data_IF_492375869095
#
_entry.id   IF_492375869095
#
_cell.length_a   1.000
_cell.length_b   1.000
_cell.length_c   1.000
_cell.angle_alpha   90.00
_cell.angle_beta   90.00
_cell.angle_gamma   90.00
#
_symmetry.space_group_name_H-M   'P 1'
#
loop_
_entity.id
_entity.type
_entity.pdbx_description
1 polymer ?
#
# COMPACT_ATOMS: atom_id res chain seq x y z
N UNK A 1 -3.53 38.09 -31.40
CA UNK A 1 -2.81 37.46 -30.22
C UNK A 1 -3.21 36.71 -29.71
N UNK A 2 -3.77 35.50 -29.83
CA UNK A 2 -4.83 34.63 -29.23
C UNK A 2 -4.05 33.10 -29.75
N UNK A 3 -3.63 32.84 -30.91
CA UNK A 3 -3.40 31.57 -31.48
C UNK A 3 -1.98 31.06 -30.63
N UNK A 4 -1.26 32.41 -30.58
CA UNK A 4 0.54 31.40 -29.84
C UNK A 4 0.14 31.24 -28.29
N UNK A 5 -1.16 31.71 -27.92
CA UNK A 5 -1.60 31.90 -26.01
C UNK A 5 -2.04 30.47 -26.06
N UNK A 6 -2.89 30.13 -27.23
CA UNK A 6 -3.81 28.58 -27.30
C UNK A 6 -2.81 27.26 -27.56
N UNK A 7 -1.82 27.70 -28.57
CA UNK A 7 -0.91 27.10 -28.62
C UNK A 7 -0.02 26.05 -26.98
N UNK A 8 0.76 27.47 -26.77
CA UNK A 8 1.42 27.42 -25.16
C UNK A 8 0.41 26.46 -24.42
N UNK A 9 -0.57 26.78 -23.84
CA UNK A 9 -1.58 26.42 -22.91
C UNK A 9 -1.87 25.02 -23.38
N UNK A 10 -2.11 24.69 -24.71
CA UNK A 10 -2.62 23.38 -24.89
C UNK A 10 -1.39 22.46 -25.12
N UNK A 11 0.03 23.01 -25.42
CA UNK A 11 1.15 22.19 -24.94
C UNK A 11 1.52 21.79 -23.67
N UNK A 12 1.60 22.65 -22.64
CA UNK A 12 1.61 22.42 -20.65
C UNK A 12 0.85 21.52 -20.51
N UNK A 13 -0.61 21.84 -21.10
CA UNK A 13 -1.87 20.88 -20.50
C UNK A 13 -1.24 19.59 -21.31
N UNK A 14 -0.87 19.33 -22.48
CA UNK A 14 -0.58 17.62 -22.29
C UNK A 14 0.27 17.26 -22.20
N UNK A 15 1.01 18.17 -21.94
CA UNK A 15 2.61 17.19 -21.38
C UNK A 15 2.54 16.73 -19.61
N UNK A 16 1.28 18.16 -18.90
CA UNK A 16 1.58 17.52 -17.85
C UNK A 16 0.47 16.65 -17.27
N UNK A 17 -0.68 16.41 -18.51
CA UNK A 17 -1.85 15.67 -18.33
C UNK A 17 -1.93 13.93 -18.56
N UNK A 18 -0.98 14.31 -19.74
CA UNK A 18 -0.48 12.54 -20.33
C UNK A 18 -0.16 11.71 -19.45
N UNK A 19 1.03 12.15 -18.77
CA UNK A 19 1.44 11.28 -17.28
C UNK A 19 0.26 10.57 -16.44
N UNK A 20 -0.31 12.07 -15.91
CA UNK A 20 -1.17 11.95 -14.93
C UNK A 20 -2.67 10.70 -15.48
N UNK A 21 -2.76 11.17 -16.49
CA UNK A 21 -4.00 9.83 -17.24
C UNK A 21 -3.14 8.30 -17.46
N UNK A 22 -2.08 8.47 -17.92
CA UNK A 22 -1.27 7.05 -17.80
C UNK A 22 -1.33 5.96 -16.38
N UNK A 23 -0.80 7.34 -15.36
CA UNK A 23 -0.41 6.76 -14.07
C UNK A 23 -2.11 6.13 -13.95
N UNK A 24 -2.89 6.71 -13.88
CA UNK A 24 -4.56 6.84 -13.52
C UNK A 24 -4.66 5.56 -14.47
N UNK A 25 -4.67 5.34 -15.64
CA UNK A 25 -5.19 3.93 -16.34
C UNK A 25 -4.18 2.65 -15.59
N UNK A 26 -2.73 2.90 -15.43
CA UNK A 26 -2.14 1.78 -14.82
C UNK A 26 -2.52 1.16 -13.74
N UNK A 27 -2.73 2.29 -12.52
CA UNK A 27 -3.75 2.17 -11.43
C UNK A 27 -5.22 1.46 -11.48
N UNK A 28 -5.67 1.55 -12.29
CA UNK A 28 -6.91 0.89 -12.43
C UNK A 28 -6.87 -0.43 -12.74
N UNK A 29 -5.44 -0.61 -14.04
CA UNK A 29 -5.28 -1.88 -14.57
C UNK A 29 -5.12 -3.09 -13.34
N UNK A 30 -4.20 -2.17 -12.43
CA UNK A 30 -4.02 -2.92 -11.51
C UNK A 30 -5.05 -3.44 -10.10
N UNK A 31 -5.98 -2.48 -9.87
CA UNK A 31 -7.27 -2.85 -9.20
C UNK A 31 -7.79 -4.08 -9.40
N UNK A 32 -7.99 -3.33 -11.33
CA UNK A 32 -9.18 -4.86 -11.61
C UNK A 32 -7.79 -6.35 -11.31
N UNK A 33 -6.70 -6.21 -11.71
CA UNK A 33 -6.05 -7.16 -11.51
C UNK A 33 -5.56 -7.46 -10.45
N UNK A 34 -5.73 -7.43 -9.14
CA UNK A 34 -6.13 -7.17 -7.45
C UNK A 34 -7.48 -8.09 -7.51
N UNK A 35 -8.60 -7.99 -8.29
CA UNK A 35 -10.03 -8.43 -7.82
C UNK A 35 -10.06 -9.67 -8.44
N UNK A 36 -9.72 -9.49 -9.61
CA UNK A 36 -9.47 -11.30 -9.75
C UNK A 36 -8.54 -12.23 -9.51
N UNK A 37 -7.24 -11.55 -8.71
CA UNK A 37 -6.68 -12.42 -8.04
C UNK A 37 -7.19 -13.32 -6.49
N UNK A 38 -8.03 -12.36 -6.15
CA UNK A 38 -9.19 -12.05 -4.92
C UNK A 38 -10.00 -13.10 -5.18
N UNK A 39 -10.77 -13.24 -6.45
CA UNK A 39 -11.49 -13.76 -7.37
C UNK A 39 -11.36 -15.31 -7.45
N UNK A 40 -10.08 -15.82 -7.35
CA UNK A 40 -9.13 -16.71 -7.50
C UNK A 40 -8.79 -17.58 -6.40
N UNK A 41 -9.08 -16.27 -4.79
CA UNK A 41 -9.15 -17.08 -3.60
C UNK A 41 -7.35 -16.75 -3.11
N UNK A 42 -6.96 -16.02 -3.61
CA UNK A 42 -5.42 -15.70 -3.31
C UNK A 42 -5.22 -14.60 -2.27
N UNK A 43 -5.98 -14.52 -1.13
CA UNK A 43 -5.68 -12.89 -0.28
C UNK A 43 -4.46 -12.56 0.53
N UNK A 44 -3.80 -13.87 0.25
CA UNK A 44 -1.88 -13.98 0.77
C UNK A 44 -1.38 -13.02 -0.24
N UNK A 45 -1.73 -13.22 -1.62
CA UNK A 45 -1.01 -12.74 -2.16
C UNK A 45 -1.84 -11.28 -2.81
N UNK A 46 -2.70 -10.86 -2.76
CA UNK A 46 -3.56 -9.51 -3.17
C UNK A 46 -3.05 -8.99 -1.80
N UNK A 47 -2.69 -9.21 -0.80
CA UNK A 47 -2.31 -8.13 0.60
C UNK A 47 -0.86 -8.05 0.23
N UNK A 48 -0.08 -9.02 -0.15
CA UNK A 48 1.26 -8.83 -0.21
C UNK A 48 1.04 -7.50 -1.42
N UNK A 49 0.73 -7.47 -2.31
CA UNK A 49 0.57 -6.41 -3.58
C UNK A 49 0.12 -5.33 -3.01
N UNK A 50 -0.82 -5.31 -2.39
CA UNK A 50 -1.26 -3.46 -1.59
C UNK A 50 0.70 -3.04 -0.73
N UNK A 51 1.42 -4.31 0.58
CA UNK A 51 2.40 -3.47 0.62
C UNK A 51 2.96 -3.22 -0.37
N UNK A 52 3.50 -3.80 -1.38
CA UNK A 52 4.10 -3.10 -2.51
C UNK A 52 3.89 -1.92 -3.03
N UNK A 53 2.43 -1.66 -3.12
CA UNK A 53 2.34 -0.44 -3.46
C UNK A 53 2.29 0.72 -2.25
N UNK A 54 1.80 0.12 -1.19
CA UNK A 54 2.10 1.53 -0.39
C UNK A 54 3.73 1.41 0.07
N UNK A 55 4.65 0.60 -0.65
CA UNK A 55 5.81 1.28 -0.60
C UNK A 55 6.33 1.99 -1.45
N UNK A 56 6.00 1.98 -2.91
CA UNK A 56 5.86 2.95 -3.95
C UNK A 56 5.53 4.28 -3.42
N UNK A 57 4.08 4.25 -2.65
CA UNK A 57 3.53 5.56 -2.50
C UNK A 57 4.39 6.16 -1.24
N UNK A 58 4.89 5.71 -0.40
CA UNK A 58 5.64 5.85 0.48
C UNK A 58 7.17 6.70 -0.28
N UNK A 59 7.44 5.71 -0.97
CA UNK A 59 8.76 6.31 -1.41
C UNK A 59 8.53 7.28 -2.48
N UNK A 60 7.20 7.43 -2.90
CA UNK A 60 7.18 9.04 -3.62
C UNK A 60 6.64 10.24 -2.94
N UNK A 61 6.79 9.66 -1.90
CA UNK A 61 6.39 10.82 -0.52
C UNK A 61 4.61 10.41 -0.74
N UNK A 62 3.56 10.31 -1.04
CA UNK A 62 2.70 9.92 -0.93
C UNK A 62 2.19 9.19 0.18
N UNK A 63 2.33 9.94 1.45
CA UNK A 63 2.13 9.21 2.64
C UNK A 63 0.55 9.01 3.23
N UNK A 64 -0.30 9.31 2.53
CA UNK A 64 -1.66 9.12 2.77
C UNK A 64 -2.27 8.06 1.75
N UNK A 65 -1.54 7.80 0.64
CA UNK A 65 -2.05 7.20 -0.06
C UNK A 65 -0.83 5.52 0.37
N UNK A 66 -0.25 5.74 1.07
CA UNK A 66 0.70 4.79 1.42
C UNK A 66 -0.08 3.98 2.59
N UNK A 67 -0.64 4.80 3.62
CA UNK A 67 -1.09 4.80 4.53
C UNK A 67 -2.44 3.53 4.58
N UNK A 68 -3.15 4.17 3.14
CA UNK A 68 -4.11 3.61 2.96
C UNK A 68 -4.07 2.04 1.95
N UNK A 69 -3.30 2.00 1.67
CA UNK A 69 -2.78 0.61 1.05
C UNK A 69 -2.44 -0.30 2.09
N UNK A 70 -1.03 0.07 3.07
CA UNK A 70 -0.97 -0.83 3.87
C UNK A 70 -2.09 -1.75 4.72
N UNK A 71 -3.23 -0.09 4.96
CA UNK A 71 -4.47 -0.80 5.60
C UNK A 71 -5.45 -2.10 4.91
N UNK A 72 -5.51 -1.47 3.69
CA UNK A 72 -5.70 -2.89 2.65
C UNK A 72 -5.49 -3.98 2.90
N UNK A 73 -3.88 -3.99 3.00
CA UNK A 73 -3.11 -5.03 2.98
C UNK A 73 -3.67 -6.16 4.44
N UNK A 74 -3.90 -5.18 5.39
CA UNK A 74 -4.20 -5.76 6.37
C UNK A 74 -5.82 -7.01 6.62
N UNK A 75 -6.78 -5.76 5.87
CA UNK A 75 -7.59 -6.03 5.45
C UNK A 75 -7.81 -7.81 4.72
N UNK A 76 -7.04 -7.39 3.36
CA UNK A 76 -6.57 -8.85 3.35
C UNK A 76 -5.72 -9.94 3.41
N UNK A 77 -5.22 -9.49 4.70
CA UNK A 77 -4.61 -10.86 5.19
C UNK A 77 -5.29 -11.71 6.18
N UNK A 78 -4.73 -13.19 5.61
CA UNK A 78 -5.51 -14.20 6.26
C UNK A 78 -5.34 -13.81 8.03
N UNK A 79 -6.29 -13.87 9.05
CA UNK A 79 -6.04 -14.39 9.89
C UNK A 79 -4.95 -15.11 10.54
N UNK A 80 -4.45 -15.66 10.36
CA UNK A 80 -3.95 -16.82 10.63
C UNK A 80 -2.22 -16.38 10.28
N UNK A 81 -2.08 -15.41 9.42
CA UNK A 81 -0.86 -14.76 8.66
C UNK A 81 -0.14 -13.48 9.25
N UNK A 82 0.31 -13.82 10.63
CA UNK A 82 0.41 -12.72 11.09
C UNK A 82 1.86 -12.19 10.87
N UNK A 83 2.30 -12.32 9.87
CA UNK A 83 3.54 -11.72 9.06
C UNK A 83 3.67 -10.78 8.24
N UNK A 84 2.43 -11.15 7.54
CA UNK A 84 2.02 -9.73 6.77
C UNK A 84 0.94 -8.72 7.43
N UNK A 85 0.53 -8.53 8.11
CA UNK A 85 0.13 -7.92 9.14
C UNK A 85 1.56 -6.68 9.84
N UNK A 86 2.12 -7.66 10.68
CA UNK A 86 3.28 -6.72 10.79
C UNK A 86 4.27 -6.22 9.87
N UNK A 87 4.50 -7.16 9.06
CA UNK A 87 5.21 -5.83 7.71
C UNK A 87 4.37 -4.30 7.48
N UNK A 88 3.07 -4.75 7.03
CA UNK A 88 2.10 -3.12 7.08
C UNK A 88 2.19 -2.52 8.08
N UNK A 89 1.93 -3.12 9.53
CA UNK A 89 1.99 -2.08 10.86
C UNK A 89 3.51 -1.18 10.57
N UNK A 90 4.71 -2.06 10.31
CA UNK A 90 5.90 -1.73 10.64
C UNK A 90 6.03 -0.54 9.21
N UNK A 91 5.57 -0.60 8.11
CA UNK A 91 5.43 0.11 7.25
C UNK A 91 4.87 1.40 7.91
N UNK A 92 3.60 1.30 8.13
CA UNK A 92 2.88 2.30 8.92
C UNK A 92 3.53 3.49 9.98
N UNK A 93 3.95 2.39 11.04
CA UNK A 93 4.68 3.39 11.98
C UNK A 93 6.03 3.79 11.79
N UNK A 94 6.55 3.57 11.02
CA UNK A 94 7.61 4.78 9.74
C UNK A 94 6.89 6.09 9.08
N UNK A 95 5.78 6.08 8.50
CA UNK A 95 5.75 7.54 8.12
C UNK A 95 4.86 8.04 9.44
N UNK A 96 3.97 7.47 10.21
CA UNK A 96 3.62 8.01 11.52
C UNK A 96 4.60 8.70 12.64
N UNK A 97 5.87 7.99 12.38
CA UNK A 97 7.46 8.20 13.07
C UNK A 97 7.72 9.72 12.09
N UNK A 98 7.50 9.96 11.12
CA UNK A 98 8.28 11.12 10.36
C UNK A 98 7.34 12.14 10.62
N UNK A 99 5.55 11.91 10.91
CA UNK A 99 4.68 12.85 11.04
C UNK A 99 4.72 13.21 12.73
N UNK A 100 5.73 12.63 13.54
CA UNK A 100 5.64 13.19 15.08
C UNK A 100 4.10 12.28 15.20
N UNK A 101 3.64 11.15 15.08
CA UNK A 101 2.70 10.55 15.98
C UNK A 101 3.01 9.49 16.08
N UNK A 102 4.17 9.78 17.54
CA UNK A 102 4.89 7.89 17.67
C UNK A 102 4.07 7.12 18.73
N UNK A 103 3.02 7.98 19.56
CA UNK A 103 1.89 7.03 20.48
C UNK A 103 1.29 5.96 19.65
N UNK A 104 0.77 6.65 18.55
CA UNK A 104 0.30 5.46 17.79
C UNK A 104 0.39 4.76 17.05
N UNK A 105 1.77 4.96 16.91
CA UNK A 105 2.89 4.32 15.73
C UNK A 105 2.95 2.99 16.90
N UNK A 106 3.40 3.50 18.37
CA UNK A 106 3.86 2.16 19.59
C UNK A 106 2.36 1.61 19.37
N UNK A 107 1.48 1.71 19.48
CA UNK A 107 0.52 1.31 20.09
C UNK A 107 0.00 0.07 19.60
N UNK A 108 0.18 0.67 17.93
CA UNK A 108 -0.30 -0.56 17.42
C UNK A 108 0.64 -1.66 16.61
N UNK A 109 2.37 -1.61 16.85
CA UNK A 109 3.02 -2.15 16.83
C UNK A 109 3.26 -3.08 17.93
N UNK A 110 3.00 -2.48 19.09
CA UNK A 110 2.55 -3.62 20.23
C UNK A 110 1.37 -4.52 20.12
N UNK A 111 0.21 -4.13 19.62
CA UNK A 111 -0.75 -5.15 19.59
C UNK A 111 -0.51 -5.95 18.66
N UNK A 112 0.51 -5.66 17.49
CA UNK A 112 0.61 -6.99 16.42
C UNK A 112 2.41 -7.72 16.84
N UNK A 113 2.92 -7.48 17.84
CA UNK A 113 3.94 -8.30 18.23
C UNK A 113 3.02 -9.02 19.29
N UNK A 114 1.93 -8.66 20.05
CA UNK A 114 1.59 -9.27 21.17
C UNK A 114 0.91 -10.78 20.30
N UNK A 115 0.34 -10.33 19.18
CA UNK A 115 -0.65 -11.20 18.44
C UNK A 115 0.20 -12.24 17.81
N UNK A 116 1.78 -12.17 17.19
CA UNK A 116 2.94 -12.90 16.89
C UNK A 116 3.47 -13.50 17.66
N UNK A 117 3.06 -13.41 19.34
CA UNK A 117 3.09 -14.32 19.97
C UNK A 117 2.37 -15.09 20.78
N UNK A 118 1.15 -15.07 20.74
CA UNK A 118 0.04 -15.59 21.24
C UNK A 118 -0.06 -16.72 19.79
N UNK A 119 0.32 -16.42 18.56
CA UNK A 119 0.53 -17.60 17.17
C UNK A 119 0.95 -18.43 17.58
N UNK A 120 0.40 -20.20 17.34
CA UNK A 120 1.32 -21.08 17.69
C UNK A 120 2.47 -21.22 17.34
N UNK A 121 3.63 -21.40 17.61
CA UNK A 121 4.93 -21.74 17.15
C UNK A 121 4.78 -22.81 15.47
N UNK A 122 5.17 -22.81 14.74
CA UNK A 122 5.52 -23.96 13.64
C UNK A 122 6.17 -25.23 14.21
N UNK A 123 5.46 -26.34 14.70
CA UNK A 123 6.23 -27.35 15.44
C UNK A 123 7.17 -27.65 13.68
N UNK A 124 8.10 -27.62 14.23
CA UNK A 124 9.48 -27.82 13.70
C UNK A 124 9.16 -29.60 13.68
N UNK A 125 8.98 -29.92 12.51
CA UNK A 125 8.89 -31.57 12.80
C UNK A 125 10.03 -31.68 12.80
N UNK A 126 10.18 -32.61 13.52
CA UNK A 126 11.87 -33.66 13.40
C UNK A 126 11.49 -34.43 12.25
N UNK A 127 13.17 -34.26 11.80
CA UNK A 127 13.40 -34.72 10.04
C UNK A 127 13.45 -36.48 10.66
#
# INVERSE_FOLDING_TARGET
>A
MNLLRYLFLAGVCCISLLPVLRAQSHQDSLLVALQQELEGGDSTRVAFQYIVLGNLARDSSDFEEALSYYSLARTWAPSQNVSITSVAVNQQSLIWQKQGLIDSALQQLTEVVAQARQAPTPQVLPA
#
